data_IF_070528041891
#
_entry.id   IF_070528041891
#
_cell.length_a   1.000
_cell.length_b   1.000
_cell.length_c   1.000
_cell.angle_alpha   90.00
_cell.angle_beta   90.00
_cell.angle_gamma   90.00
#
_symmetry.space_group_name_H-M   'P 1'
#
loop_
_entity.id
_entity.type
_entity.pdbx_description
1 polymer ?
#
# COMPACT_ATOMS: atom_id res chain seq x y z
N UNK A 1 26.80 -1.06 -73.53
CA UNK A 1 26.95 -2.20 -72.28
C UNK A 1 25.66 -1.95 -71.75
N UNK A 2 24.31 -2.89 -72.42
CA UNK A 2 23.96 -4.18 -72.03
C UNK A 2 24.00 -4.11 -70.32
N UNK A 3 22.42 -4.41 -69.91
CA UNK A 3 20.85 -5.33 -70.07
C UNK A 3 20.41 -5.64 -69.10
N UNK A 4 18.93 -4.95 -68.85
CA UNK A 4 18.05 -5.92 -68.52
C UNK A 4 17.88 -6.53 -66.89
N UNK A 5 16.87 -6.30 -66.55
CA UNK A 5 15.36 -6.37 -66.77
C UNK A 5 14.62 -6.61 -65.16
N UNK A 6 13.19 -6.06 -65.29
CA UNK A 6 12.23 -6.84 -64.07
C UNK A 6 11.57 -7.94 -64.93
N UNK A 7 11.27 -9.16 -64.23
CA UNK A 7 9.53 -9.21 -64.43
C UNK A 7 8.86 -8.74 -62.84
N UNK A 8 7.38 -8.69 -63.34
CA UNK A 8 6.35 -9.12 -62.05
C UNK A 8 5.53 -10.61 -62.06
N UNK A 9 5.52 -10.96 -60.70
CA UNK A 9 4.75 -12.05 -61.43
C UNK A 9 3.46 -11.79 -60.20
N UNK A 10 2.39 -11.78 -60.30
CA UNK A 10 1.00 -12.26 -59.91
C UNK A 10 0.88 -13.82 -59.91
N UNK A 11 0.03 -14.36 -58.68
CA UNK A 11 -0.25 -15.44 -58.32
C UNK A 11 -1.31 -15.52 -57.99
N UNK A 12 -2.59 -15.70 -58.16
CA UNK A 12 -3.97 -16.06 -57.39
C UNK A 12 -3.93 -17.63 -56.95
N UNK A 13 -4.66 -17.80 -56.15
CA UNK A 13 -4.57 -19.33 -55.65
C UNK A 13 -5.23 -19.43 -54.96
N UNK A 14 -7.13 -19.87 -55.08
CA UNK A 14 -7.61 -20.25 -54.29
C UNK A 14 -7.59 -21.80 -53.87
N UNK A 15 -7.74 -22.21 -52.52
CA UNK A 15 -7.39 -23.58 -52.24
C UNK A 15 -8.62 -23.83 -51.19
N UNK A 16 -9.90 -24.61 -51.50
CA UNK A 16 -10.67 -25.09 -51.23
C UNK A 16 -10.97 -25.30 -49.58
N UNK A 17 -11.60 -25.20 -48.61
CA UNK A 17 -11.91 -26.57 -47.62
C UNK A 17 -11.82 -27.70 -47.93
N UNK A 18 -11.16 -28.63 -47.21
CA UNK A 18 -12.22 -30.02 -46.94
C UNK A 18 -12.45 -30.12 -45.12
N UNK A 19 -13.23 -30.21 -45.26
CA UNK A 19 -14.00 -30.41 -43.55
C UNK A 19 -13.75 -32.47 -43.36
N UNK A 20 -12.89 -32.43 -42.37
CA UNK A 20 -12.91 -34.36 -41.93
C UNK A 20 -13.45 -34.35 -40.97
N UNK A 21 -14.47 -34.77 -40.06
CA UNK A 21 -15.02 -35.33 -38.76
C UNK A 21 -14.55 -36.66 -38.58
N UNK A 22 -13.92 -36.91 -37.96
CA UNK A 22 -13.42 -38.23 -37.16
C UNK A 22 -14.34 -38.37 -35.60
N UNK A 23 -15.20 -38.99 -35.55
CA UNK A 23 -15.83 -38.97 -34.24
C UNK A 23 -15.40 -40.44 -33.78
N UNK A 24 -14.14 -40.40 -32.65
CA UNK A 24 -14.07 -41.74 -31.90
C UNK A 24 -14.57 -41.46 -30.94
N UNK A 25 -15.78 -42.43 -30.10
CA UNK A 25 -16.54 -42.59 -28.93
C UNK A 25 -15.32 -43.74 -28.42
N UNK A 26 -15.67 -44.51 -27.52
CA UNK A 26 -15.26 -45.33 -26.31
C UNK A 26 -13.95 -45.41 -25.97
N UNK A 27 -13.33 -45.43 -24.85
CA UNK A 27 -14.00 -45.44 -23.52
C UNK A 27 -14.08 -44.76 -22.03
N UNK A 28 -14.71 -44.45 -21.65
CA UNK A 28 -14.28 -43.83 -20.10
C UNK A 28 -14.34 -45.49 -19.07
N UNK A 29 -12.57 -44.86 -18.80
CA UNK A 29 -12.47 -45.73 -17.60
C UNK A 29 -12.98 -45.00 -15.80
N UNK A 30 -13.30 -46.00 -15.55
CA UNK A 30 -13.82 -45.15 -14.10
C UNK A 30 -12.68 -44.57 -13.10
N UNK A 31 -12.75 -43.74 -13.05
CA UNK A 31 -12.04 -42.66 -12.05
C UNK A 31 -12.23 -43.54 -10.53
N UNK A 32 -10.98 -44.24 -10.23
CA UNK A 32 -11.66 -44.48 -8.67
C UNK A 32 -11.07 -43.27 -7.99
N UNK A 33 -11.60 -42.46 -7.53
CA UNK A 33 -11.50 -41.61 -6.73
C UNK A 33 -11.00 -42.03 -5.13
N UNK A 34 -9.44 -41.74 -5.59
CA UNK A 34 -8.70 -42.66 -3.62
C UNK A 34 -9.18 -41.24 -3.22
N UNK A 35 -9.78 -42.03 -2.13
CA UNK A 35 -10.40 -40.88 -0.71
C UNK A 35 -8.81 -40.19 -0.10
N UNK A 36 -8.43 -39.41 -0.56
CA UNK A 36 -7.32 -39.22 0.25
C UNK A 36 -8.13 -38.25 1.92
N UNK A 37 -7.63 -38.89 2.84
CA UNK A 37 -7.66 -39.11 3.87
C UNK A 37 -7.48 -37.74 4.44
N UNK A 38 -7.87 -36.83 4.32
CA UNK A 38 -7.97 -35.33 4.86
C UNK A 38 -6.85 -35.52 6.29
N UNK A 39 -5.91 -35.17 6.13
CA UNK A 39 -5.29 -35.06 7.48
C UNK A 39 -5.85 -33.95 8.32
N UNK A 40 -6.28 -34.21 9.45
CA UNK A 40 -6.53 -33.10 10.59
C UNK A 40 -5.85 -31.76 10.64
N UNK A 41 -6.91 -30.82 10.14
CA UNK A 41 -6.13 -29.34 10.17
C UNK A 41 -5.84 -28.97 11.30
N UNK A 42 -4.56 -28.57 11.52
CA UNK A 42 -3.88 -28.85 12.96
C UNK A 42 -4.58 -27.97 13.49
N UNK A 43 -5.34 -27.23 14.62
CA UNK A 43 -5.83 -26.15 15.04
C UNK A 43 -4.60 -25.68 15.35
N UNK A 44 -4.28 -23.99 14.96
CA UNK A 44 -3.26 -23.22 15.05
C UNK A 44 -2.79 -23.19 16.68
N UNK A 45 -1.63 -23.60 16.69
CA UNK A 45 -0.99 -23.91 18.59
C UNK A 45 -1.50 -21.81 18.89
N UNK A 46 -2.28 -21.90 19.92
CA UNK A 46 -2.28 -20.70 20.84
C UNK A 46 -1.07 -20.06 21.26
N UNK A 47 -0.24 -19.19 20.49
CA UNK A 47 0.62 -18.71 21.00
C UNK A 47 0.87 -17.38 22.15
N UNK A 48 1.71 -17.38 23.08
CA UNK A 48 1.75 -16.46 24.20
C UNK A 48 1.10 -14.80 24.12
N UNK A 49 0.85 -14.30 24.93
CA UNK A 49 0.43 -13.33 25.20
C UNK A 49 1.89 -12.23 25.75
N UNK A 50 2.65 -11.55 25.20
CA UNK A 50 3.79 -10.40 25.36
C UNK A 50 2.99 -9.13 25.97
N UNK A 51 2.84 -8.73 27.15
CA UNK A 51 2.11 -7.64 27.32
C UNK A 51 3.62 -6.14 27.45
N UNK A 52 3.08 -5.19 26.63
CA UNK A 52 4.24 -3.87 26.81
C UNK A 52 3.41 -2.71 27.67
N UNK A 53 4.31 -2.15 27.99
CA UNK A 53 3.61 -0.82 29.27
C UNK A 53 5.32 0.15 29.08
N UNK A 54 5.25 1.20 28.90
CA UNK A 54 5.74 2.48 29.05
C UNK A 54 6.59 2.05 30.38
N UNK A 55 6.22 1.83 31.62
CA UNK A 55 6.17 1.37 32.76
C UNK A 55 6.85 0.52 33.19
N UNK A 56 6.86 -0.46 32.22
CA UNK A 56 7.68 -1.63 32.25
C UNK A 56 9.22 -2.25 32.67
N UNK A 57 9.59 -3.24 32.23
CA UNK A 57 10.96 -3.35 32.32
C UNK A 57 11.52 -4.37 31.14
N UNK A 58 12.41 -4.12 30.95
CA UNK A 58 13.22 -5.14 29.70
C UNK A 58 13.57 -6.37 29.67
N UNK A 59 14.44 -6.51 31.52
CA UNK A 59 15.06 -7.37 31.94
C UNK A 59 14.91 -8.78 31.76
N UNK A 60 13.94 -9.22 31.76
CA UNK A 60 13.32 -10.08 31.65
C UNK A 60 13.01 -11.07 30.18
N UNK A 61 13.98 -12.07 29.91
CA UNK A 61 14.26 -12.95 28.98
C UNK A 61 12.92 -13.75 28.27
N UNK A 62 12.54 -13.91 28.92
CA UNK A 62 10.83 -14.92 29.24
C UNK A 62 9.62 -14.66 30.41
N UNK A 63 8.60 -14.24 29.11
CA UNK A 63 7.13 -13.40 29.93
C UNK A 63 6.31 -14.88 30.91
N UNK A 64 6.33 -14.52 31.89
CA UNK A 64 5.90 -16.03 32.84
C UNK A 64 4.38 -15.05 33.12
N UNK A 65 3.46 -16.02 33.06
CA UNK A 65 2.07 -15.37 33.32
C UNK A 65 2.34 -14.95 34.90
N UNK A 66 2.10 -13.73 34.96
CA UNK A 66 2.59 -12.73 36.47
C UNK A 66 3.30 -11.97 36.31
N UNK A 67 4.56 -11.90 35.39
CA UNK A 67 5.25 -11.09 35.08
C UNK A 67 4.79 -9.74 35.15
N UNK A 68 6.01 -8.72 34.83
CA UNK A 68 5.72 -6.93 34.77
C UNK A 68 5.98 -7.07 33.48
N UNK A 69 5.25 -6.15 32.55
CA UNK A 69 5.13 -5.69 31.16
C UNK A 69 6.89 -5.54 31.14
N UNK A 70 7.25 -5.60 29.02
CA UNK A 70 8.12 -5.18 28.70
C UNK A 70 8.26 -3.57 28.39
N UNK A 71 9.01 -2.76 28.88
CA UNK A 71 9.22 -1.34 28.62
C UNK A 71 8.99 -1.04 27.55
N UNK A 72 9.77 -1.64 26.81
CA UNK A 72 10.31 -1.43 25.06
C UNK A 72 9.25 -2.47 23.73
N UNK A 73 8.47 -1.82 22.85
CA UNK A 73 7.92 -2.29 21.49
C UNK A 73 8.82 -3.62 20.97
N UNK A 74 10.15 -2.58 21.37
CA UNK A 74 11.39 -3.35 19.86
C UNK A 74 11.71 -4.61 20.91
N UNK A 75 11.89 -4.45 22.55
CA UNK A 75 12.32 -5.97 22.88
C UNK A 75 11.12 -7.17 23.04
N UNK A 76 10.18 -6.65 22.46
CA UNK A 76 8.56 -7.36 22.61
C UNK A 76 8.69 -7.59 21.64
N UNK A 77 9.24 -7.38 20.27
CA UNK A 77 9.30 -7.93 18.67
C UNK A 77 10.34 -8.52 18.35
N UNK A 78 11.36 -8.74 19.48
CA UNK A 78 12.83 -9.66 18.68
C UNK A 78 12.51 -11.07 19.83
N UNK A 79 11.65 -10.74 21.07
CA UNK A 79 10.96 -12.15 21.50
C UNK A 79 9.67 -13.13 21.14
N UNK A 80 8.96 -12.38 20.10
CA UNK A 80 7.80 -12.95 19.51
C UNK A 80 8.01 -14.01 18.91
N UNK A 81 7.07 -15.11 18.73
CA UNK A 81 7.84 -16.42 18.28
C UNK A 81 6.30 -16.66 17.15
N UNK A 82 5.80 -17.20 15.88
CA UNK A 82 4.65 -17.57 15.21
C UNK A 82 3.44 -17.77 15.54
N UNK A 83 2.51 -17.08 15.88
CA UNK A 83 1.33 -17.33 17.02
C UNK A 83 1.37 -16.31 18.29
N UNK A 84 2.35 -15.83 18.63
CA UNK A 84 2.07 -14.48 19.51
C UNK A 84 1.54 -13.38 19.70
N UNK A 85 1.13 -12.67 20.74
CA UNK A 85 0.46 -11.52 20.72
C UNK A 85 1.06 -10.92 21.51
N UNK A 86 1.57 -9.96 20.50
CA UNK A 86 2.66 -8.41 21.74
C UNK A 86 1.23 -7.48 22.00
N UNK A 87 0.84 -7.25 23.09
CA UNK A 87 -0.34 -6.38 23.85
C UNK A 87 0.44 -5.14 24.36
N UNK A 88 0.33 -3.49 23.75
CA UNK A 88 0.79 -2.67 23.89
C UNK A 88 0.02 -1.61 25.19
N UNK A 89 0.35 -1.36 26.39
CA UNK A 89 -0.82 -0.76 27.09
C UNK A 89 -0.30 1.38 26.53
N UNK A 90 -1.66 1.69 26.43
CA UNK A 90 -1.66 3.19 26.14
C UNK A 90 -0.48 3.84 26.56
N UNK A 91 0.02 5.27 25.82
CA UNK A 91 1.24 5.68 25.93
C UNK A 91 2.43 5.98 24.98
N UNK A 92 2.79 6.96 25.37
CA UNK A 92 4.09 7.11 24.42
C UNK A 92 5.07 6.66 24.61
N UNK A 93 6.04 5.58 23.17
CA UNK A 93 6.99 4.84 23.40
C UNK A 93 8.07 5.78 22.57
N UNK A 94 9.03 6.51 22.62
CA UNK A 94 10.08 7.42 22.52
C UNK A 94 10.77 6.59 21.73
N UNK A 95 11.26 6.82 20.41
CA UNK A 95 12.73 5.96 19.58
C UNK A 95 11.40 5.02 18.36
N UNK A 96 13.19 4.86 18.34
CA UNK A 96 12.78 3.55 16.71
C UNK A 96 11.97 1.89 17.93
N UNK A 97 11.37 1.51 16.83
CA UNK A 97 10.79 0.03 16.97
C UNK A 97 10.75 -0.95 15.46
N UNK A 98 10.61 -2.08 16.28
CA UNK A 98 10.39 -2.84 14.42
C UNK A 98 11.87 -4.10 14.52
N UNK A 99 13.49 -3.00 14.43
CA UNK A 99 14.36 -4.31 14.40
C UNK A 99 14.25 -5.41 14.73
N UNK A 100 14.34 -6.74 14.43
CA UNK A 100 14.92 -7.79 14.81
C UNK A 100 13.32 -8.65 14.71
N UNK A 101 12.21 -8.24 14.10
CA UNK A 101 11.03 -9.47 13.70
C UNK A 101 11.30 -10.34 13.22
N UNK A 102 11.01 -11.48 13.59
CA UNK A 102 11.10 -12.95 13.21
C UNK A 102 10.15 -13.21 12.36
N UNK A 103 9.68 -13.94 11.29
CA UNK A 103 8.16 -14.02 10.38
C UNK A 103 7.97 -14.59 10.97
N UNK A 104 6.74 -14.34 10.97
CA UNK A 104 5.23 -15.33 11.54
C UNK A 104 4.84 -16.46 11.05
N UNK A 105 4.13 -17.06 10.76
CA UNK A 105 3.55 -18.16 9.37
C UNK A 105 2.00 -17.58 9.36
N UNK A 106 1.53 -18.14 8.17
CA UNK A 106 -0.09 -18.30 7.82
C UNK A 106 -1.14 -18.54 7.95
N UNK A 107 -0.20 -19.70 9.19
CA UNK A 107 -1.47 -20.48 9.96
C UNK A 107 -1.17 -20.18 11.95
N UNK A 108 -0.01 -19.24 11.86
CA UNK A 108 0.26 -18.62 12.85
C UNK A 108 1.20 -17.45 13.08
N UNK A 109 0.33 -16.31 12.65
CA UNK A 109 0.60 -15.00 12.86
C UNK A 109 0.84 -14.23 14.22
N UNK A 110 2.41 -13.33 13.99
CA UNK A 110 2.67 -12.41 14.85
C UNK A 110 1.61 -11.73 14.91
N UNK A 111 0.91 -10.92 15.56
CA UNK A 111 0.49 -9.69 16.16
C UNK A 111 0.64 -8.94 17.18
N UNK A 112 0.30 -7.50 16.56
CA UNK A 112 1.54 -6.06 17.53
C UNK A 112 -0.02 -5.30 17.87
N UNK A 113 -0.45 -5.71 18.97
CA UNK A 113 -1.55 -4.70 18.72
C UNK A 113 -1.64 -3.83 20.23
N UNK A 114 -2.52 -2.42 20.00
CA UNK A 114 -2.81 -2.01 21.48
C UNK A 114 -3.70 -2.64 22.12
N UNK A 115 -3.62 -2.74 23.34
CA UNK A 115 -4.89 -2.84 24.46
C UNK A 115 -5.73 -2.32 24.00
N UNK A 116 -6.96 -2.94 24.69
CA UNK A 116 -8.16 -2.82 24.29
C UNK A 116 -8.78 -1.36 24.96
N UNK A 117 -9.22 0.01 24.18
CA UNK A 117 -9.57 1.34 24.56
C UNK A 117 -8.06 2.19 24.36
N UNK A 118 -6.95 1.17 24.66
CA UNK A 118 -5.67 2.68 24.85
C UNK A 118 -5.31 3.01 23.44
N UNK A 119 -5.00 4.06 23.68
CA UNK A 119 -4.14 5.26 22.69
C UNK A 119 -2.14 4.52 22.61
N UNK A 120 -1.94 3.76 21.84
CA UNK A 120 -0.39 3.78 21.56
C UNK A 120 -0.18 4.35 20.62
N UNK A 121 1.14 5.20 21.38
CA UNK A 121 2.11 6.27 20.10
C UNK A 121 3.10 6.16 20.16
N UNK A 122 3.89 6.09 19.01
CA UNK A 122 5.31 5.44 18.75
C UNK A 122 5.82 6.91 18.24
N UNK A 123 6.94 7.79 19.59
CA UNK A 123 7.25 8.60 18.88
C UNK A 123 8.89 8.92 18.65
N UNK A 124 8.79 8.71 17.07
CA UNK A 124 9.88 7.67 16.20
C UNK A 124 10.02 7.25 15.22
N UNK A 125 10.06 5.84 15.14
CA UNK A 125 9.78 5.60 13.68
C UNK A 125 9.62 3.87 14.00
N UNK A 126 8.76 3.29 13.12
CA UNK A 126 8.16 1.63 12.77
C UNK A 126 9.19 1.27 11.58
N UNK A 127 9.89 0.01 11.93
CA UNK A 127 10.55 -0.15 10.85
C UNK A 127 10.61 -2.29 10.67
N UNK A 128 9.74 -2.09 10.21
CA UNK A 128 9.46 -3.85 10.20
C UNK A 128 10.12 -4.58 8.79
N UNK A 129 11.07 -5.37 8.90
CA UNK A 129 11.95 -6.21 8.13
C UNK A 129 11.80 -7.53 7.92
N UNK A 130 11.01 -8.19 6.47
CA UNK A 130 10.70 -9.41 6.74
C UNK A 130 9.74 -9.94 7.12
N UNK A 131 8.82 -9.31 7.35
CA UNK A 131 7.81 -9.48 8.55
C UNK A 131 6.71 -10.33 8.04
N UNK A 132 7.07 -11.51 7.49
CA UNK A 132 5.84 -12.66 7.28
C UNK A 132 5.15 -12.69 8.27
N UNK A 133 3.96 -12.49 7.76
CA UNK A 133 2.36 -12.89 8.54
C UNK A 133 2.82 -12.16 9.61
N UNK A 134 2.90 -10.69 9.68
CA UNK A 134 2.54 -9.64 11.17
C UNK A 134 1.36 -9.23 10.66
N UNK A 135 0.57 -9.25 11.71
CA UNK A 135 -0.64 -8.26 11.75
C UNK A 135 -0.30 -6.84 12.68
N UNK A 136 -0.29 -5.89 12.35
CA UNK A 136 0.24 -4.65 13.37
C UNK A 136 -1.33 -4.07 12.92
N UNK A 137 -1.76 -3.35 14.36
CA UNK A 137 -3.25 -3.26 14.74
C UNK A 137 -3.24 -1.91 15.82
N UNK A 138 -3.84 -0.58 15.46
CA UNK A 138 -3.73 0.48 16.62
C UNK A 138 -2.64 1.20 16.80
N UNK A 139 -1.55 0.52 16.25
CA UNK A 139 -0.44 1.33 16.96
C UNK A 139 0.10 2.43 15.91
N UNK A 140 0.12 3.90 16.58
CA UNK A 140 0.12 4.67 16.13
C UNK A 140 1.67 5.83 15.81
N UNK A 141 1.99 6.08 15.09
CA UNK A 141 3.47 6.62 14.77
C UNK A 141 3.12 7.68 14.62
N UNK A 142 4.60 9.10 15.12
CA UNK A 142 4.41 10.50 15.03
C UNK A 142 6.23 10.67 15.18
N UNK A 143 6.41 11.82 14.23
CA UNK A 143 7.80 12.12 14.23
C UNK A 143 8.14 12.74 16.31
N UNK A 144 9.24 12.17 16.13
CA UNK A 144 9.74 12.86 17.36
C UNK A 144 10.79 13.96 16.93
N UNK A 145 10.26 15.51 17.08
CA UNK A 145 10.75 16.69 16.66
C UNK A 145 12.49 16.66 17.19
N UNK A 146 13.15 15.93 18.10
CA UNK A 146 14.37 15.58 18.39
C UNK A 146 14.85 14.81 17.46
N UNK A 147 14.27 14.13 16.32
CA UNK A 147 15.11 12.94 15.45
C UNK A 147 15.15 14.29 14.22
N UNK A 148 16.31 14.25 14.02
CA UNK A 148 16.36 14.80 12.69
C UNK A 148 15.43 14.00 11.37
N UNK A 149 15.83 14.45 9.65
CA UNK A 149 14.71 14.08 9.05
C UNK A 149 15.06 12.71 8.83
N UNK A 150 13.93 12.26 8.91
CA UNK A 150 14.17 10.28 8.13
C UNK A 150 13.30 10.23 7.26
N UNK A 151 13.65 9.07 6.01
CA UNK A 151 13.15 9.15 5.02
C UNK A 151 11.10 8.55 5.21
N UNK A 152 11.37 8.17 6.49
CA UNK A 152 9.73 7.38 6.67
C UNK A 152 9.62 7.25 8.04
N UNK A 153 8.32 7.55 8.95
CA UNK A 153 7.66 6.93 9.95
C UNK A 153 7.50 5.46 10.03
N UNK A 154 6.92 4.78 9.29
CA UNK A 154 6.46 3.70 8.94
C UNK A 154 6.78 2.81 8.17
N UNK A 155 7.70 1.84 7.99
CA UNK A 155 8.27 0.81 7.12
C UNK A 155 7.99 -0.33 6.81
N UNK A 156 7.58 -1.24 5.78
CA UNK A 156 7.28 -2.72 5.69
C UNK A 156 8.72 -2.71 4.74
N UNK A 157 9.82 -3.26 4.57
CA UNK A 157 10.84 -3.46 3.75
C UNK A 157 10.90 -5.07 3.64
N UNK A 158 9.96 -5.29 2.56
CA UNK A 158 10.03 -6.85 2.48
C UNK A 158 8.64 -7.59 2.89
N UNK A 159 8.50 -9.47 2.91
CA UNK A 159 7.66 -9.63 3.74
C UNK A 159 6.43 -10.36 2.71
N UNK A 160 5.57 -11.21 3.64
CA UNK A 160 4.69 -11.43 2.83
C UNK A 160 3.44 -11.47 3.76
N UNK A 161 2.24 -11.66 3.28
CA UNK A 161 0.61 -11.34 4.08
C UNK A 161 0.48 -10.64 5.22
N UNK A 162 1.44 -9.73 5.32
CA UNK A 162 1.64 -8.41 6.53
C UNK A 162 0.29 -7.66 6.50
N UNK A 163 0.13 -7.37 7.44
CA UNK A 163 -1.27 -6.02 7.88
C UNK A 163 -0.61 -4.99 8.53
N UNK A 164 -1.21 -3.69 8.08
CA UNK A 164 -0.99 -2.51 8.73
C UNK A 164 -2.35 -2.19 9.27
N UNK A 165 -2.80 -1.86 10.34
CA UNK A 165 -4.11 -1.63 10.20
C UNK A 165 -4.56 -0.36 11.46
N UNK A 166 -5.65 0.45 11.44
CA UNK A 166 -6.63 0.88 12.47
C UNK A 166 -5.41 2.32 13.12
N UNK A 167 -4.40 2.69 12.22
CA UNK A 167 -3.08 3.40 12.99
C UNK A 167 -3.38 4.32 12.02
N UNK A 168 -2.63 5.85 13.13
CA UNK A 168 -2.77 7.07 12.77
C UNK A 168 -1.06 7.17 12.79
N UNK A 169 -0.41 7.89 11.53
CA UNK A 169 0.91 8.10 11.19
C UNK A 169 0.88 9.59 10.64
N UNK A 170 1.54 10.02 11.36
CA UNK A 170 1.72 11.60 11.03
C UNK A 170 3.01 12.31 11.25
N UNK A 171 3.03 13.87 10.50
CA UNK A 171 4.09 15.19 11.10
C UNK A 171 5.36 14.32 10.29
N UNK A 172 5.84 13.43 9.67
CA UNK A 172 6.98 13.22 9.06
C UNK A 172 7.08 14.83 7.87
N UNK A 173 8.73 14.43 8.38
CA UNK A 173 9.46 15.46 7.17
C UNK A 173 10.11 14.80 6.20
N UNK A 174 9.95 13.62 6.30
CA UNK A 174 10.46 12.61 4.95
C UNK A 174 9.53 12.51 4.21
N UNK A 175 10.59 11.19 3.16
CA UNK A 175 10.02 11.37 1.71
C UNK A 175 8.49 10.18 2.19
N UNK A 176 8.46 9.87 3.27
CA UNK A 176 6.79 9.28 3.52
C UNK A 176 6.50 9.48 4.62
N UNK A 177 5.51 9.07 4.97
CA UNK A 177 4.48 8.60 6.44
C UNK A 177 4.68 7.27 6.17
N UNK A 178 4.37 6.57 5.85
CA UNK A 178 4.26 4.63 5.23
C UNK A 178 5.24 4.33 4.01
N UNK A 179 6.64 4.08 4.73
CA UNK A 179 6.80 3.43 3.11
C UNK A 179 6.69 1.57 2.89
N UNK A 180 6.36 1.01 1.81
CA UNK A 180 6.65 -0.19 1.31
C UNK A 180 7.88 -0.64 0.53
N UNK A 181 8.78 -1.03 0.57
CA UNK A 181 9.85 -1.52 0.08
C UNK A 181 10.43 -2.91 -0.15
N UNK A 182 11.57 -3.11 -0.98
CA UNK A 182 11.84 -4.15 -0.97
C UNK A 182 13.90 -3.80 -1.01
N UNK A 183 14.46 -5.00 -0.55
CA UNK A 183 15.84 -4.85 -0.86
C UNK A 183 16.09 -6.03 -0.88
N UNK A 184 17.46 -6.56 -1.48
CA UNK A 184 17.82 -7.47 -1.83
C UNK A 184 18.13 -8.64 -0.50
N UNK A 185 18.61 -8.17 1.02
CA UNK A 185 18.24 -8.67 2.43
C UNK A 185 16.84 -9.38 2.43
N UNK A 186 16.11 -8.65 2.51
CA UNK A 186 14.41 -8.12 3.16
C UNK A 186 13.65 -9.35 1.81
N UNK A 187 13.84 -9.38 0.50
CA UNK A 187 13.12 -9.80 -0.26
C UNK A 187 12.06 -8.42 -0.82
N UNK A 188 10.76 -9.21 -1.52
CA UNK A 188 9.80 -8.04 -2.41
C UNK A 188 8.38 -8.37 -1.25
N UNK A 189 7.49 -7.32 -1.30
CA UNK A 189 6.39 -7.40 -0.02
C UNK A 189 5.50 -8.02 -1.36
N UNK A 190 4.91 -9.23 -0.61
CA UNK A 190 3.59 -9.93 -1.24
C UNK A 190 2.06 -10.15 -0.31
N UNK A 191 1.00 -10.02 -0.58
CA UNK A 191 0.01 -10.44 -0.47
C UNK A 191 -0.20 -9.49 1.33
N UNK A 192 0.13 -7.71 1.00
CA UNK A 192 0.10 -6.88 2.10
C UNK A 192 -1.08 -6.20 1.95
N UNK A 193 -1.40 -5.88 3.48
CA UNK A 193 -2.74 -4.96 3.31
C UNK A 193 -2.49 -3.95 4.38
N UNK A 194 -2.93 -2.74 3.75
CA UNK A 194 -2.81 -1.22 4.56
C UNK A 194 -4.37 -0.63 4.67
N UNK A 195 -5.07 -0.56 5.33
CA UNK A 195 -6.41 -0.39 5.92
C UNK A 195 -6.47 -0.18 7.24
N UNK A 196 -7.73 1.13 6.80
CA UNK A 196 -8.24 1.55 8.23
C UNK A 196 -7.50 2.96 8.82
N UNK A 197 -6.31 2.78 8.08
CA UNK A 197 -5.51 4.09 9.00
C UNK A 197 -5.86 5.31 8.53
N UNK A 198 -5.62 6.59 9.44
CA UNK A 198 -5.40 7.35 8.92
C UNK A 198 -3.54 8.06 9.00
N UNK A 199 -3.50 8.71 8.17
CA UNK A 199 -1.97 9.37 7.29
C UNK A 199 -2.07 10.59 7.01
N UNK A 200 -1.66 11.16 7.39
CA UNK A 200 -1.74 12.49 7.48
C UNK A 200 -0.36 13.53 7.63
N UNK A 201 -0.66 15.05 7.28
CA UNK A 201 0.63 15.47 7.37
C UNK A 201 1.96 15.59 7.29
N UNK A 202 2.40 15.15 5.62
CA UNK A 202 4.01 14.62 5.09
C UNK A 202 4.16 15.90 4.74
N UNK A 203 4.54 16.97 5.35
CA UNK A 203 4.84 18.25 4.87
C UNK A 203 5.94 19.21 5.43
N UNK A 204 7.02 18.80 5.00
CA UNK A 204 8.10 19.08 4.61
C UNK A 204 8.27 20.23 3.79
N UNK A 205 8.67 21.41 4.60
CA UNK A 205 9.27 22.73 3.53
C UNK A 205 10.66 22.58 3.05
N UNK A 206 10.71 22.98 1.66
CA UNK A 206 11.63 23.26 1.17
C UNK A 206 12.83 22.03 0.64
N UNK A 207 12.13 21.26 -0.01
CA UNK A 207 12.80 20.25 -1.03
C UNK A 207 12.35 19.98 -2.61
N UNK A 208 12.84 19.23 -2.96
CA UNK A 208 12.43 18.81 -4.61
C UNK A 208 11.12 18.92 -4.51
N UNK A 209 10.22 18.89 -5.79
CA UNK A 209 8.84 18.94 -6.09
C UNK A 209 8.21 17.57 -6.04
N UNK A 210 7.25 17.24 -5.27
CA UNK A 210 6.89 15.69 -5.20
C UNK A 210 7.77 14.78 -4.68
N UNK A 211 7.94 15.36 -3.54
CA UNK A 211 8.48 13.93 -2.52
C UNK A 211 8.28 14.07 -1.97
N UNK A 212 6.89 14.49 -0.98
CA UNK A 212 6.68 14.39 0.48
C UNK A 212 5.09 13.17 0.15
N UNK A 213 5.14 12.19 0.37
CA UNK A 213 3.87 11.55 0.11
C UNK A 213 3.18 10.41 1.73
N UNK A 214 1.96 10.29 1.68
CA UNK A 214 1.52 10.22 2.47
C UNK A 214 2.15 8.31 2.54
N UNK A 215 1.49 7.57 1.31
CA UNK A 215 1.83 6.30 1.23
C UNK A 215 2.82 6.40 -0.28
N UNK A 216 4.06 5.76 0.05
CA UNK A 216 5.13 5.18 -0.74
C UNK A 216 5.25 4.33 -0.86
N UNK A 217 4.67 3.59 -1.85
CA UNK A 217 5.24 2.20 -2.70
C UNK A 217 6.40 2.25 -3.71
N UNK A 218 7.68 1.87 -2.86
CA UNK A 218 8.88 2.28 -3.44
C UNK A 218 9.51 1.20 -3.42
N UNK A 219 8.99 -0.18 -4.11
CA UNK A 219 9.92 -1.35 -4.23
C UNK A 219 10.56 -1.29 -5.31
N UNK A 220 12.32 -1.72 -4.86
CA UNK A 220 13.58 -2.00 -5.53
C UNK A 220 13.51 -2.94 -6.74
N UNK A 221 12.52 -3.40 -6.80
CA UNK A 221 12.20 -5.23 -7.34
C UNK A 221 10.59 -5.28 -7.57
N UNK A 222 9.92 -5.74 -8.96
CA UNK A 222 8.40 -6.00 -8.99
C UNK A 222 7.82 -6.11 -7.31
N UNK A 223 6.87 -5.75 -6.90
CA UNK A 223 6.33 -5.70 -5.44
C UNK A 223 4.78 -5.94 -5.81
N UNK A 224 4.29 -6.95 -4.89
CA UNK A 224 2.62 -7.14 -5.16
C UNK A 224 2.44 -8.90 -5.28
N UNK A 225 0.85 -8.88 -4.89
CA UNK A 225 -0.16 -8.57 -4.90
C UNK A 225 -0.46 -7.51 -3.42
N UNK A 226 -1.15 -6.24 -3.06
CA UNK A 226 -1.35 -5.91 -1.91
C UNK A 226 -2.47 -4.80 -2.18
N UNK A 227 -2.92 -4.65 -1.03
CA UNK A 227 -4.31 -3.75 -0.63
C UNK A 227 -3.97 -2.25 0.04
N UNK A 228 -4.45 -1.45 -0.48
CA UNK A 228 -4.58 0.00 0.68
C UNK A 228 -5.67 0.33 0.27
N UNK A 229 -6.47 0.05 1.19
CA UNK A 229 -7.85 0.37 1.65
C UNK A 229 -8.77 1.14 2.74
N UNK A 230 -10.03 1.99 2.85
CA UNK A 230 -10.53 2.38 3.57
C UNK A 230 -9.65 3.50 4.58
N UNK A 231 -8.57 3.90 4.17
CA UNK A 231 -7.59 5.16 4.90
C UNK A 231 -8.24 6.22 4.52
N UNK A 232 -7.96 7.00 5.51
CA UNK A 232 -8.02 8.34 5.55
C UNK A 232 -6.84 9.29 5.19
N UNK A 233 -6.62 10.10 4.45
CA UNK A 233 -5.49 10.29 3.86
C UNK A 233 -5.24 12.01 3.62
N UNK A 234 -4.34 12.75 4.15
CA UNK A 234 -4.73 14.14 4.05
C UNK A 234 -3.64 14.74 4.47
N UNK A 235 -3.26 16.00 4.16
CA UNK A 235 -2.31 17.21 3.88
C UNK A 235 -0.71 16.68 3.57
N UNK A 236 -0.88 16.25 2.03
CA UNK A 236 0.64 15.95 1.28
C UNK A 236 0.96 17.12 0.79
N UNK A 237 0.93 18.29 0.90
CA UNK A 237 0.65 19.43 0.24
C UNK A 237 1.88 19.63 -0.98
N UNK A 238 3.51 19.06 -0.67
CA UNK A 238 4.02 18.43 -2.02
C UNK A 238 4.41 17.50 -2.14
N UNK A 239 3.72 16.43 -2.00
CA UNK A 239 3.77 14.93 -3.13
C UNK A 239 2.25 14.48 -2.73
N UNK A 240 2.10 13.12 -3.13
CA UNK A 240 0.91 12.38 -3.15
C UNK A 240 0.14 11.96 -2.18
N UNK A 241 -1.01 11.77 -2.13
CA UNK A 241 -1.51 10.57 -0.92
C UNK A 241 -0.78 9.30 -0.95
N UNK A 242 -0.86 8.87 -2.20
CA UNK A 242 -0.04 7.25 -2.99
C UNK A 242 0.55 7.92 -3.72
N UNK A 243 1.54 6.91 -3.32
CA UNK A 243 2.70 7.23 -4.66
C UNK A 243 3.07 5.37 -4.98
N UNK A 244 3.08 4.83 -6.29
CA UNK A 244 3.22 3.25 -6.82
C UNK A 244 3.96 3.49 -7.52
N UNK A 245 5.31 3.63 -7.54
CA UNK A 245 6.94 4.18 -8.01
C UNK A 245 7.78 3.22 -7.59
N UNK A 246 8.74 2.54 -8.07
CA UNK A 246 9.93 2.32 -7.48
C UNK A 246 10.93 3.23 -7.64
N UNK A 247 12.20 3.05 -7.18
CA UNK A 247 13.30 4.00 -6.34
C UNK A 247 13.64 4.58 -8.31
N UNK A 248 13.78 3.24 -9.46
CA UNK A 248 13.56 3.71 -10.83
C UNK A 248 12.81 3.49 -11.87
N UNK A 249 13.47 3.71 -13.00
CA UNK A 249 12.19 3.40 -14.76
C UNK A 249 11.97 2.42 -14.12
N UNK A 250 12.82 1.30 -14.05
CA UNK A 250 13.16 -0.24 -14.07
C UNK A 250 12.01 -1.33 -12.76
N UNK A 251 11.38 -0.43 -11.72
CA UNK A 251 11.14 -0.87 -10.84
C UNK A 251 9.74 -0.52 -10.38
N UNK A 252 8.67 -0.78 -9.89
CA UNK A 252 7.69 -0.58 -9.57
C UNK A 252 6.84 -1.55 -8.70
N UNK A 253 5.76 -1.04 -8.01
CA UNK A 253 4.61 -2.16 -7.61
C UNK A 253 4.04 -3.02 -8.88
N UNK A 254 2.91 -4.07 -8.36
CA UNK A 254 2.47 -4.81 -9.51
C UNK A 254 1.29 -5.40 -8.64
N UNK A 255 0.37 -5.81 -9.41
CA UNK A 255 -1.23 -6.06 -8.68
C UNK A 255 -2.08 -5.72 -7.32
N UNK A 256 -1.49 -4.21 -7.27
CA UNK A 256 -1.98 -3.30 -5.97
C UNK A 256 -3.72 -2.95 -6.44
N UNK A 257 -4.54 -2.96 -5.03
CA UNK A 257 -5.64 -2.27 -5.27
C UNK A 257 -5.45 -1.39 -4.29
N UNK A 258 -5.81 0.03 -5.18
CA UNK A 258 -5.96 1.44 -4.21
C UNK A 258 -7.30 1.97 -4.19
N UNK A 259 -8.07 1.10 -3.08
CA UNK A 259 -9.31 1.57 -3.06
C UNK A 259 -10.57 2.01 -2.11
N UNK A 260 -11.56 2.85 -1.99
CA UNK A 260 -12.39 3.07 -0.66
C UNK A 260 -11.25 3.86 0.14
N UNK A 261 -10.31 4.52 -0.42
CA UNK A 261 -9.71 5.50 0.71
C UNK A 261 -10.68 6.89 0.69
N UNK A 262 -10.22 8.30 1.41
CA UNK A 262 -10.65 8.99 1.20
C UNK A 262 -9.25 9.76 1.58
N UNK A 263 -9.22 11.09 0.42
CA UNK A 263 -7.74 11.70 -0.12
C UNK A 263 -8.17 13.04 0.26
N UNK A 264 -7.60 13.67 0.47
CA UNK A 264 -8.42 15.35 0.78
C UNK A 264 -6.39 15.75 0.43
N UNK A 265 -6.27 17.25 0.05
CA UNK A 265 -5.06 18.28 0.42
C UNK A 265 -3.88 17.71 0.70
N UNK A 266 -3.67 17.10 -1.04
CA UNK A 266 -2.74 16.22 -1.54
C UNK A 266 -2.48 17.75 -2.86
N UNK A 267 -0.96 16.88 -2.89
CA UNK A 267 -1.02 18.07 -4.58
C UNK A 267 -1.33 16.56 -5.45
N UNK A 268 -1.25 15.51 -5.30
CA UNK A 268 -1.81 14.36 -5.76
C UNK A 268 -2.37 13.38 -5.10
N UNK A 269 -3.21 13.22 -5.56
CA UNK A 269 -4.40 12.38 -4.86
C UNK A 269 -3.72 10.93 -4.68
N UNK A 270 -3.18 10.18 -5.95
CA UNK A 270 -2.80 9.01 -6.67
C UNK A 270 -1.96 9.12 -7.47
N UNK A 271 -0.41 8.59 -7.48
CA UNK A 271 0.36 8.66 -8.57
C UNK A 271 1.00 7.30 -8.80
N UNK A 272 1.15 6.82 -9.69
CA UNK A 272 1.72 5.36 -10.66
C UNK A 272 2.47 5.30 -11.77
N UNK A 273 3.71 5.33 -11.25
CA UNK A 273 4.53 5.70 -12.65
C UNK A 273 6.05 3.89 -12.74
N UNK A 274 6.94 4.80 -13.32
CA UNK A 274 7.44 3.81 -13.65
C UNK A 274 7.25 2.52 -14.21
N UNK A 275 7.72 1.14 -13.83
CA UNK A 275 7.85 -0.02 -14.05
C UNK A 275 6.45 -0.43 -13.12
N UNK A 276 5.38 0.83 -12.33
CA UNK A 276 4.55 -0.14 -12.17
C UNK A 276 3.41 -0.61 -13.06
N UNK A 277 2.61 -1.77 -12.44
CA UNK A 277 1.59 -2.81 -13.31
C UNK A 277 0.28 -3.26 -12.88
N UNK A 278 -0.91 -3.41 -13.29
CA UNK A 278 -1.88 -4.10 -12.90
C UNK A 278 -2.32 -3.24 -11.75
N UNK A 279 -2.13 -1.99 -11.13
CA UNK A 279 -2.67 -1.18 -10.12
C UNK A 279 -4.05 -1.12 -10.54
N UNK A 280 -4.74 -1.02 -9.66
CA UNK A 280 -6.49 -0.60 -9.65
C UNK A 280 -6.65 0.74 -8.74
N UNK A 281 -7.23 2.00 -9.11
CA UNK A 281 -7.09 2.56 -8.57
C UNK A 281 -8.74 2.75 -8.58
N UNK A 282 -9.75 2.62 -7.31
CA UNK A 282 -11.17 1.83 -7.71
C UNK A 282 -11.91 2.83 -6.33
N UNK A 283 -13.11 3.55 -6.55
CA UNK A 283 -14.29 3.61 -5.34
C UNK A 283 -13.67 4.73 -4.74
N UNK A 284 -12.26 5.16 -4.84
CA UNK A 284 -11.90 6.51 -4.16
C UNK A 284 -12.57 7.65 -4.02
N UNK A 285 -12.16 8.43 -2.67
CA UNK A 285 -12.70 9.87 -3.02
C UNK A 285 -11.32 10.35 -3.10
N UNK A 286 -11.21 11.62 -4.06
CA UNK A 286 -10.11 12.29 -3.94
C UNK A 286 -10.37 13.94 -4.24
N UNK A 287 -10.18 14.48 -3.58
CA UNK A 287 -10.86 15.91 -3.27
C UNK A 287 -9.39 16.94 -3.12
N UNK A 288 -10.48 18.27 -2.83
CA UNK A 288 -9.61 19.64 -2.40
C UNK A 288 -7.92 19.30 -2.61
N UNK A 289 -7.68 18.81 -3.86
CA UNK A 289 -5.83 19.27 -4.21
C UNK A 289 -5.34 20.20 -3.92
N UNK A 290 -4.07 20.57 -3.54
CA UNK A 290 -3.57 21.86 -3.52
C UNK A 290 -3.08 22.57 -5.00
N UNK A 291 -3.80 23.34 -5.09
CA UNK A 291 -3.14 24.04 -6.48
C UNK A 291 -1.97 24.46 -6.41
N UNK A 292 -0.90 24.86 -5.18
CA UNK A 292 0.02 25.67 -5.54
C UNK A 292 1.11 24.53 -5.10
N UNK A 293 2.24 24.65 -5.81
CA UNK A 293 3.88 24.62 -6.04
C UNK A 293 4.38 25.35 -4.82
N UNK A 294 5.25 24.46 -3.44
CA UNK A 294 5.81 25.39 -2.94
C UNK A 294 6.21 26.10 -3.71
N UNK A 295 6.93 27.77 -3.02
CA UNK A 295 7.78 28.40 -3.27
C UNK A 295 9.28 28.07 -3.28
N UNK A 296 9.69 27.85 -4.57
CA UNK A 296 11.15 27.28 -4.81
C UNK A 296 10.97 25.64 -5.48
N UNK A 297 10.12 25.17 -5.57
CA UNK A 297 10.61 23.92 -6.03
C UNK A 297 11.24 23.74 -7.41
N UNK A 298 12.01 22.63 -7.21
CA UNK A 298 12.73 23.10 -8.73
C UNK A 298 11.93 21.68 -9.24
N UNK A 299 11.48 21.97 -10.35
CA UNK A 299 10.81 20.78 -11.45
C UNK A 299 11.32 19.23 -11.84
N UNK A 300 10.59 18.31 -11.25
CA UNK A 300 11.23 16.87 -11.50
C UNK A 300 10.97 16.93 -13.06
N UNK A 301 12.03 16.46 -13.77
CA UNK A 301 12.01 15.89 -15.20
C UNK A 301 11.39 15.26 -15.52
N UNK A 302 10.65 13.76 -14.45
CA UNK A 302 10.24 12.54 -15.12
C UNK A 302 8.55 12.84 -14.91
N UNK A 303 7.91 13.86 -14.19
CA UNK A 303 6.47 13.87 -14.25
C UNK A 303 6.48 15.67 -15.19
N UNK A 304 5.96 15.80 -16.03
CA UNK A 304 5.87 16.67 -16.53
C UNK A 304 4.58 17.65 -15.92
N UNK A 305 5.69 18.68 -15.65
CA UNK A 305 5.58 19.17 -14.38
C UNK A 305 4.34 20.47 -14.60
N UNK A 306 3.53 20.20 -15.90
CA UNK A 306 2.43 21.16 -15.42
C UNK A 306 1.10 20.53 -15.21
N UNK A 307 1.01 19.36 -14.42
CA UNK A 307 0.26 18.53 -14.00
C UNK A 307 0.21 18.18 -13.00
N UNK A 308 -0.16 18.96 -11.43
CA UNK A 308 -0.60 18.89 -10.48
C UNK A 308 -1.66 17.95 -10.83
N UNK A 309 -1.75 16.88 -10.58
CA UNK A 309 -2.81 15.59 -10.68
C UNK A 309 -2.51 14.29 -10.32
N UNK A 310 -3.46 13.76 -10.48
CA UNK A 310 -3.73 12.25 -10.22
C UNK A 310 -2.97 11.96 -11.80
N UNK A 311 -1.79 10.88 -11.61
CA UNK A 311 -1.21 10.12 -12.58
C UNK A 311 -1.14 8.38 -12.94
N UNK A 312 -1.71 8.21 -13.55
CA UNK A 312 -1.50 6.85 -13.67
C UNK A 312 -1.00 6.18 -15.51
N UNK A 313 0.34 6.03 -15.03
CA UNK A 313 0.92 5.36 -16.56
C UNK A 313 1.58 4.11 -15.96
N UNK A 314 1.78 2.99 -16.85
CA UNK A 314 2.36 1.73 -17.17
C UNK A 314 1.61 1.06 -17.61
N UNK A 315 1.82 -0.53 -17.90
CA UNK A 315 1.23 -1.63 -18.35
C UNK A 315 -0.36 -2.09 -17.59
N UNK A 316 -1.55 -2.33 -18.04
CA UNK A 316 -2.34 -2.69 -16.92
C UNK A 316 -3.13 -2.07 -15.98
N UNK A 317 -2.44 -0.85 -15.70
CA UNK A 317 -2.59 -0.01 -14.88
C UNK A 317 -4.40 0.79 -14.83
N UNK A 318 -5.19 0.64 -14.19
CA UNK A 318 -7.16 1.12 -14.58
C UNK A 318 -7.19 2.16 -13.20
N UNK A 319 -8.31 2.85 -13.72
CA UNK A 319 -9.16 3.68 -12.79
C UNK A 319 -10.10 3.54 -12.84
N UNK A 320 -11.37 3.12 -11.72
CA UNK A 320 -12.18 2.42 -12.09
C UNK A 320 -13.22 3.11 -10.93
N UNK A 321 -14.63 3.92 -11.29
CA UNK A 321 -15.29 4.40 -10.42
C UNK A 321 -14.96 5.36 -9.24
N UNK A 322 -13.94 6.41 -9.56
CA UNK A 322 -12.91 7.05 -8.39
C UNK A 322 -14.06 8.26 -8.46
N UNK A 323 -14.08 8.60 -7.52
CA UNK A 323 -14.85 10.37 -7.24
C UNK A 323 -13.65 11.66 -7.21
N UNK A 324 -14.25 12.44 -7.99
CA UNK A 324 -12.99 13.50 -8.08
C UNK A 324 -13.91 14.83 -7.38
N UNK A 325 -13.27 15.66 -6.64
CA UNK A 325 -13.90 17.67 -6.73
C UNK A 325 -13.01 18.61 -6.37
N UNK A 326 -13.05 19.40 -7.09
CA UNK A 326 -11.98 20.41 -6.48
C UNK A 326 -10.98 20.24 -7.83
N UNK A 327 -10.72 19.16 -9.03
CA UNK A 327 -9.92 19.48 -9.85
C UNK A 327 -10.15 19.59 -11.01
N UNK A 328 -9.18 20.12 -12.12
CA UNK A 328 -9.85 20.38 -13.61
C UNK A 328 -9.04 19.46 -14.55
N UNK A 329 -8.39 18.41 -14.29
CA UNK A 329 -7.58 17.60 -14.72
C UNK A 329 -7.50 15.67 -14.26
N UNK A 330 -8.36 15.47 -15.01
CA UNK A 330 -8.57 13.65 -14.95
C UNK A 330 -7.06 13.09 -14.86
N UNK A 331 -7.26 11.70 -14.54
CA UNK A 331 -5.96 10.83 -14.37
C UNK A 331 -5.43 10.73 -15.89
N UNK A 332 -4.61 11.37 -15.95
CA UNK A 332 -4.15 11.05 -17.53
C UNK A 332 -3.27 9.81 -17.59
N UNK A 333 -3.87 9.18 -18.51
CA UNK A 333 -3.36 7.80 -19.09
C UNK A 333 -2.27 8.22 -20.53
N UNK A 334 -1.38 7.65 -20.02
CA UNK A 334 -0.18 7.53 -20.99
C UNK A 334 -0.23 5.87 -21.58
N UNK A 335 -0.49 5.99 -22.89
CA UNK A 335 -0.10 4.90 -23.65
C UNK A 335 -0.91 3.43 -23.39
N UNK A 336 -0.90 3.14 -22.81
CA UNK A 336 -0.98 1.48 -22.20
C UNK A 336 -2.00 0.93 -21.66
N UNK A 337 -2.78 1.85 -20.86
CA UNK A 337 -4.40 1.30 -20.51
C UNK A 337 -5.06 0.81 -21.11
N UNK A 338 -5.66 -0.14 -21.57
CA UNK A 338 -6.66 -0.31 -22.14
C UNK A 338 -8.40 0.07 -21.92
N UNK A 339 -7.97 0.74 -20.84
CA UNK A 339 -9.92 1.87 -21.14
C UNK A 339 -9.27 3.00 -20.66
N UNK A 340 -9.69 4.00 -21.65
CA UNK A 340 -10.12 5.50 -21.21
C UNK A 340 -10.78 5.47 -19.59
N UNK A 341 -10.64 6.39 -19.16
CA UNK A 341 -11.61 6.97 -18.11
C UNK A 341 -12.81 7.62 -18.86
N UNK A 342 -13.73 6.31 -19.40
CA UNK A 342 -15.01 6.48 -20.55
C UNK A 342 -16.14 6.37 -19.36
N UNK A 343 -16.90 7.29 -19.01
CA UNK A 343 -17.73 7.00 -18.56
C UNK A 343 -18.09 6.65 -16.51
N UNK A 344 -17.09 6.70 -16.14
CA UNK A 344 -17.42 6.47 -14.85
C UNK A 344 -16.46 7.89 -13.76
N UNK A 345 -17.58 8.43 -13.31
CA UNK A 345 -17.11 9.60 -12.17
C UNK A 345 -16.57 10.79 -11.89
N UNK A 346 -16.39 11.78 -12.97
CA UNK A 346 -16.54 12.89 -12.51
C UNK A 346 -17.79 13.36 -12.46
N UNK A 347 -18.33 12.95 -11.40
CA UNK A 347 -19.55 13.55 -10.39
C UNK A 347 -18.91 14.46 -10.01
N UNK A 348 -18.79 15.56 -10.04
CA UNK A 348 -18.39 17.18 -9.16
C UNK A 348 -19.15 16.34 -7.93
N UNK A 349 -18.81 16.01 -6.67
CA UNK A 349 -19.00 15.47 -5.81
C UNK A 349 -18.44 16.32 -4.77
N UNK A 350 -19.46 17.21 -4.18
CA UNK A 350 -19.05 18.37 -3.09
C UNK A 350 -19.38 17.44 -2.08
N UNK A 351 -17.97 17.09 -1.27
CA UNK A 351 -18.38 15.89 0.18
C UNK A 351 -18.65 16.71 0.87
N UNK A 352 -19.59 16.53 1.76
CA UNK A 352 -19.45 17.17 3.16
C UNK A 352 -18.26 16.20 4.25
N UNK A 353 -17.61 17.11 5.06
CA UNK A 353 -17.11 16.97 5.86
C UNK A 353 -17.76 17.20 7.42
N UNK A 354 -17.13 16.34 8.72
CA UNK A 354 -17.89 17.00 9.45
C UNK A 354 -16.56 17.86 10.18
N UNK A 355 -15.72 17.63 9.66
CA UNK A 355 -14.47 18.85 10.22
C UNK A 355 -13.05 18.31 9.24
N UNK A 356 -12.37 19.37 8.93
CA UNK A 356 -11.71 18.91 7.84
C UNK A 356 -10.04 18.94 8.56
N UNK A 357 -9.78 18.88 9.57
CA UNK A 357 -8.34 19.07 9.83
C UNK A 357 -8.05 17.61 11.18
N UNK A 358 -9.26 16.45 11.14
CA UNK A 358 -8.40 15.05 12.14
C UNK A 358 -9.12 14.06 11.35
N UNK A 359 -8.38 12.74 11.99
CA UNK A 359 -9.17 11.72 11.69
C UNK A 359 -10.34 10.74 12.10
N UNK A 360 -10.74 11.60 12.91
CA UNK A 360 -12.18 11.58 12.88
C UNK A 360 -13.32 12.45 12.00
N UNK A 361 -12.64 13.64 11.77
CA UNK A 361 -13.78 14.63 11.09
C UNK A 361 -13.67 14.60 9.77
N UNK A 362 -13.14 13.88 9.02
CA UNK A 362 -13.32 13.35 7.49
C UNK A 362 -14.27 11.92 7.50
N UNK A 363 -15.49 12.08 8.13
CA UNK A 363 -16.99 11.37 7.82
C UNK A 363 -17.31 11.93 6.66
N UNK A 364 -17.37 11.14 5.59
CA UNK A 364 -18.10 12.03 4.34
C UNK A 364 -19.52 11.79 4.55
N UNK A 365 -20.78 12.60 4.15
CA UNK A 365 -21.95 11.64 3.38
C UNK A 365 -22.55 12.41 2.66
N UNK A 366 -23.79 11.84 2.20
CA UNK A 366 -24.68 12.11 0.97
C UNK A 366 -23.79 11.04 -0.16
N UNK A 367 -23.88 11.99 -1.77
CA UNK A 367 -23.68 10.86 -2.60
C UNK A 367 -22.04 10.38 -2.65
N UNK A 368 -21.41 10.86 -1.48
CA UNK A 368 -19.58 10.74 -1.93
C UNK A 368 -19.51 9.82 -0.70
N UNK A 369 -20.69 9.47 0.09
CA UNK A 369 -19.86 8.49 1.09
C UNK A 369 -19.73 6.67 0.59
N UNK A 370 -20.57 6.31 -0.58
CA UNK A 370 -20.16 5.33 -1.01
C UNK A 370 -18.62 5.38 -1.95
N UNK A 371 -17.85 6.39 -1.91
CA UNK A 371 -15.92 6.56 -2.54
C UNK A 371 -15.94 7.01 -1.08
N UNK A 372 -14.40 6.10 -0.84
CA UNK A 372 -13.73 6.21 0.58
C UNK A 372 -14.37 5.56 1.67
N UNK A 373 -13.67 6.09 2.84
CA UNK A 373 -14.15 5.29 4.00
C UNK A 373 -15.10 5.89 4.86
N UNK A 374 -16.34 5.15 4.44
CA UNK A 374 -17.17 5.06 5.55
C UNK A 374 -16.85 4.90 7.19
N UNK A 375 -16.92 5.88 8.11
CA UNK A 375 -16.90 5.81 9.38
C UNK A 375 -17.22 5.04 10.10
#
# INVERSE_FOLDING_TARGET
MLTRRNPRALFLGLATAAASAAAAALMAAPSQAASAKTAPATSPAAGRTILVSSEGHDGTTRMAAGQRPLATITKAIKLAEPGDTILVKGGTYVGAAGYGARPGRRNAPIRLRAAAGERVVIKGTLQLENADYWQVSGINVTRNPADGRKEFLVKFDGGTGWSFLNAEVWGSIGVSNLMVSSSARNGVPRDYRIAGNCIHDNNAVGGAFMNFHNIYLMPGYNSGPGVIERNTMFNSENGAAVKAAGPSAATGAADVRIRRNTITRSAAGVIVGYASRRIEVRNNLIAQQVVRAPAGAKYVHNYNAAVIGNHVSGSGNKVVSTALSGFPRLINNTKDSRTPVKGALTRRLTPIYTAGVSCSGYKISGAAARYGRFS
#
